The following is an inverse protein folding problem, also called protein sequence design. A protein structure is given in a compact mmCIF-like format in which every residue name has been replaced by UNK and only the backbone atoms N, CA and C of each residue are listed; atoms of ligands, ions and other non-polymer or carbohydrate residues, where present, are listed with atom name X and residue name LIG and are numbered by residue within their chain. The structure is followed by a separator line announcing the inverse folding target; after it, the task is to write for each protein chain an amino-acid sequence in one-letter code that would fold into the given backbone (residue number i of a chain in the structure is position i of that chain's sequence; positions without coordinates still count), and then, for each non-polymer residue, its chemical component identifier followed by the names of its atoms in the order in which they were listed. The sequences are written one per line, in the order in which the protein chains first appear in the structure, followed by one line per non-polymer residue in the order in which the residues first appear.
data_IF_543643455483
#
_entry.id   IF_543643455483
#
_cell.length_a   1.000
_cell.length_b   1.000
_cell.length_c   1.000
_cell.angle_alpha   90.00
_cell.angle_beta   90.00
_cell.angle_gamma   90.00
#
_symmetry.space_group_name_H-M   'P 1'
#
loop_
_entity.id
_entity.type
_entity.pdbx_description
1 polymer ?
#
# COMPACT_ATOMS: atom_id res chain seq x y z
N UNK A 1 -35.59 7.05 26.43
CA UNK A 1 -35.46 5.45 26.75
C UNK A 1 -34.95 4.54 25.43
N UNK A 2 -34.14 4.85 25.08
CA UNK A 2 -33.29 3.76 23.95
C UNK A 2 -32.94 2.34 24.36
N UNK A 3 -33.89 1.41 24.74
CA UNK A 3 -33.68 0.09 25.17
C UNK A 3 -32.58 -0.91 23.54
N UNK A 4 -31.29 -0.79 24.03
CA UNK A 4 -30.51 -1.65 23.41
C UNK A 4 -30.68 -3.16 23.52
N UNK A 5 -30.66 -3.74 22.63
CA UNK A 5 -30.70 -5.49 23.03
C UNK A 5 -28.77 -6.20 23.52
N UNK A 6 -28.22 -6.77 24.35
CA UNK A 6 -26.98 -6.77 24.59
C UNK A 6 -26.28 -7.94 24.09
N UNK A 7 -27.05 -7.97 22.63
CA UNK A 7 -26.14 -9.23 21.61
C UNK A 7 -25.40 -8.93 21.12
N UNK A 8 -25.44 -8.08 20.32
CA UNK A 8 -24.60 -8.09 18.58
C UNK A 8 -23.10 -7.49 19.08
N UNK A 9 -22.52 -7.43 20.01
CA UNK A 9 -21.33 -6.64 20.01
C UNK A 9 -20.10 -7.49 19.99
N UNK A 10 -20.20 -9.10 20.25
CA UNK A 10 -19.19 -9.59 19.74
C UNK A 10 -19.14 -10.31 18.57
N UNK A 11 -20.43 -10.61 17.66
CA UNK A 11 -20.13 -11.11 16.43
C UNK A 11 -19.31 -10.24 15.51
N UNK A 12 -19.67 -8.51 15.59
CA UNK A 12 -19.02 -7.56 14.76
C UNK A 12 -17.58 -7.34 15.11
N UNK A 13 -17.56 -7.25 16.58
CA UNK A 13 -15.73 -7.08 16.63
C UNK A 13 -15.15 -8.46 16.45
N UNK A 14 -15.44 -9.46 16.68
CA UNK A 14 -14.63 -10.48 16.23
C UNK A 14 -14.47 -10.94 15.27
N UNK A 15 -15.51 -10.30 13.75
CA UNK A 15 -15.31 -10.19 12.40
C UNK A 15 -14.37 -9.53 12.18
N UNK A 16 -14.26 -8.37 12.76
CA UNK A 16 -13.07 -6.84 12.12
C UNK A 16 -12.00 -7.35 12.84
N UNK A 17 -11.67 -8.04 14.13
CA UNK A 17 -10.49 -8.55 14.60
C UNK A 17 -9.98 -9.57 13.73
N UNK A 18 -10.51 -10.40 12.72
CA UNK A 18 -10.30 -11.64 12.10
C UNK A 18 -10.28 -10.88 10.71
N UNK A 19 -10.95 -9.94 10.63
CA UNK A 19 -10.36 -9.82 8.85
C UNK A 19 -9.11 -8.81 9.07
N UNK A 20 -8.94 -7.50 10.07
CA UNK A 20 -7.67 -7.11 10.41
C UNK A 20 -6.47 -8.35 10.35
N UNK A 21 -6.82 -9.30 11.34
CA UNK A 21 -5.29 -10.16 11.30
C UNK A 21 -5.27 -10.78 9.67
N UNK A 22 -6.23 -11.42 8.81
CA UNK A 22 -6.25 -11.39 7.68
C UNK A 22 -5.39 -10.86 6.26
N UNK A 23 -5.72 -9.33 6.84
CA UNK A 23 -4.88 -8.17 6.25
C UNK A 23 -3.65 -8.39 6.25
N UNK A 24 -3.40 -8.18 7.82
CA UNK A 24 -2.18 -8.47 8.04
C UNK A 24 -0.76 -9.40 7.55
N UNK A 25 -1.81 -10.53 7.51
CA UNK A 25 -0.72 -11.74 7.43
C UNK A 25 -1.06 -11.61 6.06
N UNK A 26 -1.41 -11.12 4.99
CA UNK A 26 -1.63 -11.24 3.92
C UNK A 26 -0.50 -10.38 3.14
N UNK A 27 -0.28 -9.11 3.85
CA UNK A 27 0.76 -7.88 3.19
C UNK A 27 1.74 -8.07 3.96
N UNK A 28 1.70 -8.49 5.13
CA UNK A 28 3.48 -8.01 5.96
C UNK A 28 4.34 -8.22 5.31
N UNK A 29 4.53 -9.53 4.40
CA UNK A 29 5.87 -9.99 4.39
C UNK A 29 5.69 -10.15 2.75
N UNK A 30 4.54 -9.19 1.93
CA UNK A 30 4.05 -9.41 0.49
C UNK A 30 5.34 -8.20 -0.36
N UNK A 31 6.37 -7.54 0.01
CA UNK A 31 7.50 -7.06 -0.09
C UNK A 31 6.42 -5.83 -0.96
N UNK A 32 7.28 -5.55 -2.61
CA UNK A 32 6.82 -4.59 -3.27
C UNK A 32 5.67 -5.15 -4.54
N UNK A 33 5.49 -6.81 -4.25
CA UNK A 33 4.33 -7.36 -4.69
C UNK A 33 3.32 -7.93 -3.87
N UNK A 34 2.52 -7.17 -3.37
CA UNK A 34 1.05 -7.50 -2.49
C UNK A 34 0.25 -7.67 -3.87
N UNK A 35 -0.76 -9.18 -3.11
CA UNK A 35 -2.28 -9.08 -3.84
C UNK A 35 -2.76 -8.16 -3.58
N UNK A 36 -3.66 -8.12 -5.13
CA UNK A 36 -4.69 -7.07 -4.95
C UNK A 36 -5.43 -7.22 -4.07
N UNK A 37 -5.89 -6.28 -3.03
CA UNK A 37 -7.19 -6.00 -2.24
C UNK A 37 -8.58 -6.87 -2.50
N UNK A 38 -9.08 -6.66 -3.70
CA UNK A 38 -9.84 -7.99 -3.77
C UNK A 38 -9.62 -9.36 -3.93
N UNK A 39 -8.64 -9.70 -4.74
CA UNK A 39 -8.07 -11.03 -4.41
C UNK A 39 -8.69 -11.56 -2.91
N UNK A 40 -7.47 -10.48 -1.93
CA UNK A 40 -7.83 -10.89 0.09
C UNK A 40 -9.24 -10.88 0.44
N UNK A 41 -9.96 -10.33 -0.23
CA UNK A 41 -11.67 -10.03 0.30
C UNK A 41 -12.21 -11.30 -0.66
N UNK A 42 -12.09 -11.57 -1.52
CA UNK A 42 -12.89 -13.14 -2.56
C UNK A 42 -13.06 -14.00 -1.49
N UNK A 43 -12.50 -14.56 -0.62
CA UNK A 43 -12.52 -15.66 -0.32
C UNK A 43 -12.88 -15.65 0.96
N UNK A 44 -13.32 -14.53 1.64
CA UNK A 44 -14.02 -13.99 2.69
C UNK A 44 -15.64 -13.26 2.09
N UNK A 45 -16.09 -13.30 0.87
CA UNK A 45 -17.10 -12.92 0.46
C UNK A 45 -17.42 -11.33 0.84
N UNK A 46 -16.56 -10.62 0.89
CA UNK A 46 -16.43 -9.18 1.49
C UNK A 46 -16.09 -8.21 0.40
N UNK A 47 -16.85 -7.20 0.18
CA UNK A 47 -16.45 -5.95 -0.21
C UNK A 47 -15.58 -4.73 0.01
N UNK A 48 -14.83 -4.05 -0.95
CA UNK A 48 -14.38 -3.16 -0.22
C UNK A 48 -14.68 -2.18 0.84
N UNK A 49 -16.01 -2.26 0.60
CA UNK A 49 -16.47 -0.98 1.31
C UNK A 49 -17.39 -1.62 2.69
N UNK A 50 -17.13 -2.85 2.90
CA UNK A 50 -17.41 -3.55 4.28
C UNK A 50 -16.14 -3.60 5.04
N UNK A 51 -14.73 -3.97 4.06
CA UNK A 51 -13.55 -3.95 4.91
C UNK A 51 -12.66 -2.35 4.98
N UNK A 52 -13.17 -1.55 4.18
CA UNK A 52 -13.23 0.07 4.29
C UNK A 52 -12.57 0.61 5.69
N UNK A 53 -13.23 0.24 6.60
CA UNK A 53 -13.21 0.87 8.01
C UNK A 53 -12.06 -0.03 8.72
N UNK A 54 -11.52 -1.14 8.50
CA UNK A 54 -10.43 -1.91 9.13
C UNK A 54 -9.49 -1.54 8.00
N UNK A 55 -9.32 -1.35 6.39
CA UNK A 55 -8.48 -0.86 5.79
C UNK A 55 -7.52 0.60 6.55
N UNK A 56 -8.99 1.28 6.69
CA UNK A 56 -8.43 2.84 7.15
C UNK A 56 -7.60 2.73 8.65
N UNK A 57 -8.32 1.77 9.30
CA UNK A 57 -7.37 1.46 10.98
C UNK A 57 -5.97 1.38 10.68
N UNK A 58 -5.99 0.17 9.74
CA UNK A 58 -4.79 -0.32 9.04
C UNK A 58 -3.64 0.70 9.03
N UNK A 59 -4.33 1.24 8.19
CA UNK A 59 -3.38 2.72 7.57
C UNK A 59 -3.11 3.54 8.04
N UNK A 60 -4.01 4.38 9.07
CA UNK A 60 -3.84 4.83 10.53
C UNK A 60 -3.03 4.55 11.36
N UNK A 61 -2.79 3.60 11.71
CA UNK A 61 -1.89 2.37 12.29
C UNK A 61 -0.42 2.44 12.21
N UNK A 62 -0.48 2.82 10.71
CA UNK A 62 1.06 3.06 10.45
C UNK A 62 1.28 0.82 9.62
N UNK A 63 0.39 0.31 9.89
CA UNK A 63 0.61 -1.11 9.27
C UNK A 63 0.77 -1.63 8.15
N UNK A 64 -0.17 -0.41 7.21
CA UNK A 64 -0.12 -0.57 5.81
C UNK A 64 0.21 0.84 5.24
N UNK A 65 -0.01 0.69 4.23
CA UNK A 65 0.52 1.92 3.28
C UNK A 65 -0.29 2.07 2.07
N UNK A 66 -1.81 2.83 1.94
CA UNK A 66 -2.01 2.93 0.39
C UNK A 66 -1.77 3.37 -0.74
N UNK A 67 -1.56 2.56 -1.63
CA UNK A 67 -0.85 3.34 -2.85
C UNK A 67 -1.94 3.12 -3.76
N UNK A 68 -2.79 2.42 -3.64
CA UNK A 68 -4.00 3.01 -4.97
C UNK A 68 -5.31 2.21 -4.24
N UNK A 69 -6.03 2.03 -4.89
CA UNK A 69 -7.40 1.61 -3.83
C UNK A 69 -7.57 -0.06 -3.95
N UNK A 70 -6.69 -0.41 -4.93
CA UNK A 70 -6.57 -2.01 -4.82
C UNK A 70 -5.28 -2.45 -4.41
N UNK A 71 -3.81 -1.58 -4.00
CA UNK A 71 -2.78 -1.85 -3.61
C UNK A 71 -2.89 -0.88 -2.45
N UNK A 72 -2.14 -1.83 -1.55
CA UNK A 72 -1.63 -2.08 -0.03
C UNK A 72 -0.53 -2.36 0.19
N UNK A 73 0.25 -1.85 0.53
CA UNK A 73 2.04 -1.89 0.60
C UNK A 73 2.35 -2.08 2.20
N UNK A 74 2.97 -3.10 3.45
CA UNK A 74 3.85 -2.83 4.33
C UNK A 74 4.45 -2.01 4.02
N UNK A 75 5.26 -0.69 5.25
CA UNK A 75 5.62 0.15 5.15
C UNK A 75 6.84 -0.02 4.64
N UNK A 76 7.52 -1.20 5.60
CA UNK A 76 8.99 -1.62 5.73
C UNK A 76 9.44 -1.73 3.60
N UNK A 77 8.61 -2.53 3.55
CA UNK A 77 8.79 -2.30 1.89
C UNK A 77 8.75 -1.40 0.99
N UNK A 78 8.15 -0.33 1.51
CA UNK A 78 8.05 1.29 1.02
C UNK A 78 9.04 1.34 1.69
N UNK A 79 9.39 1.58 2.99
CA UNK A 79 10.87 2.27 2.73
C UNK A 79 12.22 2.16 2.51
N UNK A 80 12.19 0.68 2.32
CA UNK A 80 13.07 0.27 1.66
C UNK A 80 13.53 0.49 -0.01
N UNK A 81 12.22 0.66 -0.71
CA UNK A 81 12.03 1.20 -2.10
C UNK A 81 12.44 2.64 -1.85
N UNK A 82 12.33 3.45 -1.21
CA UNK A 82 12.43 4.38 -1.16
C UNK A 82 14.38 5.12 -1.09
N UNK A 83 14.63 3.92 -0.18
CA UNK A 83 16.61 4.43 -0.33
C UNK A 83 17.11 3.50 -1.13
N UNK A 84 16.38 2.81 -2.18
CA UNK A 84 17.01 1.77 -3.38
C UNK A 84 16.83 3.32 -4.69
N UNK A 85 15.66 4.23 -4.60
CA UNK A 85 15.46 5.39 -5.32
C UNK A 85 16.50 6.64 -4.98
N UNK A 86 16.82 6.56 -3.83
CA UNK A 86 17.46 7.42 -3.54
C UNK A 86 18.75 7.43 -3.66
N UNK A 87 19.38 6.20 -3.77
CA UNK A 87 20.82 5.25 -4.21
C UNK A 87 20.74 5.50 -5.48
N UNK A 88 19.91 5.64 -6.45
CA UNK A 88 20.07 5.72 -7.70
C UNK A 88 20.31 6.98 -8.01
N UNK A 89 19.99 7.95 -7.48
CA UNK A 89 19.81 9.50 -7.76
C UNK A 89 21.76 9.91 -7.23
N UNK A 90 21.89 9.14 -6.39
CA UNK A 90 23.51 9.47 -6.17
C UNK A 90 24.69 9.61 -7.49
N UNK A 91 24.03 8.47 -8.46
CA UNK A 91 24.71 8.16 -9.60
C UNK A 91 24.40 8.84 -10.93
N UNK A 92 22.91 9.30 -11.19
CA UNK A 92 21.88 9.27 -12.21
C UNK A 92 21.51 10.19 -11.75
N UNK A 93 21.25 11.46 -12.73
CA UNK A 93 20.33 12.70 -12.30
C UNK A 93 18.85 12.50 -12.94
N UNK A 94 18.25 11.89 -13.32
CA UNK A 94 16.84 11.06 -13.45
C UNK A 94 16.27 9.69 -13.45
N UNK A 95 15.23 9.59 -13.34
CA UNK A 95 14.99 7.93 -13.64
C UNK A 95 13.58 8.08 -13.92
N UNK A 96 13.60 7.36 -15.05
CA UNK A 96 12.66 7.17 -16.13
C UNK A 96 11.75 5.56 -15.61
N UNK A 97 10.63 5.11 -16.50
CA UNK A 97 9.57 3.97 -15.78
C UNK A 97 10.54 3.08 -16.38
N UNK A 98 11.18 2.49 -17.73
CA UNK A 98 12.29 1.44 -17.33
C UNK A 98 13.17 1.48 -16.66
N UNK A 99 14.14 2.61 -16.32
CA UNK A 99 15.21 2.24 -15.41
C UNK A 99 14.21 2.01 -14.16
N UNK A 100 13.45 2.31 -13.33
CA UNK A 100 13.08 2.36 -11.85
C UNK A 100 12.35 0.95 -12.15
N UNK A 101 11.59 0.16 -13.70
CA UNK A 101 11.55 -1.27 -13.46
C UNK A 101 12.62 -2.14 -13.34
N UNK A 102 13.68 -1.83 -13.95
CA UNK A 102 15.77 -2.39 -14.01
C UNK A 102 15.97 -2.02 -12.33
N UNK A 103 15.69 -1.05 -11.74
CA UNK A 103 15.94 -1.15 -10.52
C UNK A 103 15.57 -1.86 -9.52
N UNK A 104 14.00 -2.36 -9.60
CA UNK A 104 12.54 -3.18 -8.63
C UNK A 104 13.08 -4.49 -9.14
N UNK A 105 12.98 -4.46 -9.88
CA UNK A 105 12.45 -5.70 -10.79
C UNK A 105 11.10 -6.04 -10.97
N UNK A 106 10.37 -4.68 -11.11
CA UNK A 106 8.44 -4.79 -10.74
C UNK A 106 8.11 -4.98 -12.54
N UNK A 107 7.11 -5.56 -12.36
CA UNK A 107 5.66 -5.22 -13.68
C UNK A 107 5.71 -3.89 -13.47
N UNK A 108 4.93 -3.62 -14.72
CA UNK A 108 3.97 -2.43 -14.74
C UNK A 108 3.23 -2.03 -13.81
N UNK A 109 2.12 -3.03 -13.60
CA UNK A 109 1.23 -3.16 -12.39
C UNK A 109 1.60 -2.93 -10.92
N UNK A 110 3.12 -2.84 -10.99
CA UNK A 110 3.19 -2.70 -9.47
C UNK A 110 4.20 -0.93 -9.84
N UNK A 111 5.08 -1.00 -10.87
CA UNK A 111 6.06 0.20 -11.10
C UNK A 111 5.47 1.68 -10.74
N UNK A 112 4.10 1.68 -11.66
CA UNK A 112 3.33 2.84 -12.24
C UNK A 112 3.11 3.32 -10.96
N UNK A 113 2.13 2.92 -10.10
CA UNK A 113 1.84 3.27 -9.12
C UNK A 113 2.58 3.58 -7.92
N UNK A 114 3.95 2.60 -7.97
CA UNK A 114 4.74 3.16 -6.98
C UNK A 114 5.56 4.44 -7.39
N UNK A 115 5.70 4.59 -8.55
CA UNK A 115 6.19 5.63 -9.30
C UNK A 115 5.36 7.13 -9.00
N UNK A 116 4.20 7.02 -9.17
CA UNK A 116 3.14 8.47 -8.51
C UNK A 116 2.67 8.37 -7.23
N UNK A 117 3.08 7.20 -6.38
CA UNK A 117 3.32 7.03 -4.67
C UNK A 117 4.49 8.09 -4.26
N UNK A 118 5.78 8.11 -4.56
CA UNK A 118 6.61 8.17 -4.71
C UNK A 118 6.49 10.13 -4.69
N UNK A 119 5.93 10.26 -6.09
CA UNK A 119 5.33 12.05 -6.45
C UNK A 119 5.16 12.46 -5.76
N UNK A 120 3.66 12.02 -5.50
CA UNK A 120 2.46 12.51 -4.24
C UNK A 120 3.14 12.39 -2.64
N UNK A 121 4.06 11.76 -2.63
CA UNK A 121 4.88 11.61 -1.27
C UNK A 121 6.45 12.63 -1.32
N UNK A 122 6.10 13.10 -2.56
CA UNK A 122 7.46 14.22 -2.33
C UNK A 122 8.61 13.84 -2.49
N UNK A 123 9.33 12.63 -2.79
CA UNK A 123 10.10 12.09 -3.02
C UNK A 123 10.90 12.05 -3.89
N UNK A 124 9.80 12.51 -5.26
CA UNK A 124 10.35 12.83 -6.31
C UNK A 124 9.50 13.39 -7.07
N UNK A 125 9.80 13.85 -8.30
CA UNK A 125 9.07 14.84 -9.35
C UNK A 125 8.72 14.50 -10.73
N UNK A 126 7.44 14.20 -11.55
CA UNK A 126 7.95 13.87 -12.85
C UNK A 126 8.37 15.14 -13.56
N UNK A 127 9.16 15.00 -14.34
CA UNK A 127 9.48 15.92 -15.32
C UNK A 127 9.38 15.52 -16.57
N UNK A 128 8.72 15.72 -17.75
CA UNK A 128 8.70 14.74 -18.75
C UNK A 128 8.13 13.42 -18.64
N UNK A 129 9.04 12.52 -19.48
CA UNK A 129 9.13 11.34 -18.83
C UNK A 129 9.66 10.37 -17.83
N UNK A 130 10.56 11.55 -16.98
CA UNK A 130 11.23 11.06 -16.39
C UNK A 130 10.78 11.65 -14.66
N UNK A 131 11.58 11.61 -13.67
CA UNK A 131 11.64 11.89 -12.56
C UNK A 131 13.09 12.04 -11.75
N UNK A 132 13.14 13.49 -11.29
CA UNK A 132 14.42 13.93 -10.55
C UNK A 132 14.06 13.60 -9.33
N UNK A 133 15.07 13.44 -8.38
CA UNK A 133 15.13 13.57 -6.97
C UNK A 133 14.64 15.08 -6.24
N UNK A 134 13.51 15.22 -5.33
CA UNK A 134 12.96 16.47 -4.78
C UNK A 134 13.96 16.84 -4.37
N UNK A 135 14.47 18.01 -4.28
CA UNK A 135 15.37 18.37 -3.40
C UNK A 135 14.69 18.92 -2.08
N UNK A 136 14.99 18.94 -1.03
CA UNK A 136 14.52 19.59 -0.16
C UNK A 136 14.35 21.49 0.28
#
# INVERSE_FOLDING_TARGET
DLLHLPGHTVSLASDQEGLKQTLLDAYSQAGLTPPNLKDVLAPLDLTHKQAAPVLKLLVDQGHLVKVTEELYFPPSALDGLVEKVRGHFTDNETLDAPQFKELTGLSRKFAIPLLEHLDKQKITVRVGDARMLRKK
#
